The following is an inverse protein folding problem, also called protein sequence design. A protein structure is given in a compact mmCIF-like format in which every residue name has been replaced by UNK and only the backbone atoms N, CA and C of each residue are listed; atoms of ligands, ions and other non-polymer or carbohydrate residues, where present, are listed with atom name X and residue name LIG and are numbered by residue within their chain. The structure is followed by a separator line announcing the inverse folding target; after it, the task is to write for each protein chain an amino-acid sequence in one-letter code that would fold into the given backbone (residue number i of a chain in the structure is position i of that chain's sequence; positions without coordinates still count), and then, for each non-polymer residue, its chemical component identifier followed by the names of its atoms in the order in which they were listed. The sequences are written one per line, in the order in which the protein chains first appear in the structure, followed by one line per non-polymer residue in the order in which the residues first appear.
data_IF_698825493158
#
_entry.id   IF_698825493158
#
_cell.length_a   1.000
_cell.length_b   1.000
_cell.length_c   1.000
_cell.angle_alpha   90.00
_cell.angle_beta   90.00
_cell.angle_gamma   90.00
#
_symmetry.space_group_name_H-M   'P 1'
#
loop_
_entity.id
_entity.type
_entity.pdbx_description
1 polymer ?
#
# COMPACT_ATOMS: atom_id res chain seq x y z
N UNK A 1 -13.05 -6.51 2.94
CA UNK A 1 -14.58 -6.06 2.79
C UNK A 1 -15.04 -5.01 1.42
N UNK A 2 -14.18 -4.44 1.18
CA UNK A 2 -14.29 -3.34 -0.10
C UNK A 2 -14.16 -4.29 -1.63
N UNK A 3 -13.02 -5.64 -1.05
CA UNK A 3 -12.71 -6.76 -2.19
C UNK A 3 -13.40 -7.50 -2.78
N UNK A 4 -14.72 -7.96 -1.29
CA UNK A 4 -15.67 -8.36 -1.11
C UNK A 4 -16.86 -7.73 -2.36
N UNK A 5 -17.04 -6.66 -1.79
CA UNK A 5 -18.46 -6.07 -2.17
C UNK A 5 -17.92 -5.47 -3.90
N UNK A 6 -16.71 -5.55 -4.40
CA UNK A 6 -16.53 -5.40 -5.62
C UNK A 6 -15.90 -6.66 -6.34
N UNK A 7 -16.64 -8.39 -5.81
CA UNK A 7 -16.31 -8.79 -6.02
C UNK A 7 -14.81 -9.26 -7.28
N UNK A 8 -13.97 -8.66 -6.00
CA UNK A 8 -12.75 -8.84 -6.75
C UNK A 8 -12.03 -10.40 -6.13
N UNK A 9 -11.60 -11.25 -7.25
CA UNK A 9 -10.95 -12.28 -6.96
C UNK A 9 -9.57 -12.30 -7.14
N UNK A 10 -8.86 -11.29 -7.52
CA UNK A 10 -7.32 -11.22 -8.18
C UNK A 10 -6.37 -11.48 -7.15
N UNK A 11 -5.54 -11.12 -6.70
CA UNK A 11 -4.03 -10.60 -5.80
C UNK A 11 -4.37 -8.95 -5.74
N UNK A 12 -3.83 -9.00 -4.45
CA UNK A 12 -4.27 -7.66 -4.07
C UNK A 12 -3.07 -7.02 -2.97
N UNK A 13 -2.81 -5.97 -3.40
CA UNK A 13 -1.52 -5.06 -2.49
C UNK A 13 -2.11 -4.87 -1.14
N UNK A 14 -1.28 -4.41 -0.43
CA UNK A 14 -1.62 -4.25 1.18
C UNK A 14 -1.20 -3.08 2.22
N UNK A 15 -1.32 -2.39 2.51
CA UNK A 15 -0.48 -1.55 3.13
C UNK A 15 0.38 -1.06 3.09
N UNK A 16 0.45 0.23 1.82
CA UNK A 16 1.02 0.73 0.91
C UNK A 16 2.00 0.09 0.13
N UNK A 17 2.00 -1.26 -0.23
CA UNK A 17 2.89 -2.16 -1.08
C UNK A 17 3.50 -3.21 -0.33
N UNK A 18 3.25 -3.18 1.04
CA UNK A 18 4.34 -4.21 2.28
C UNK A 18 3.79 -5.50 2.10
N UNK A 19 2.89 -5.95 1.33
CA UNK A 19 2.75 -7.30 0.87
C UNK A 19 2.19 -7.33 -0.45
N UNK A 20 2.05 -8.42 -0.87
CA UNK A 20 0.60 -9.43 -1.80
C UNK A 20 0.41 -9.92 -1.13
N UNK A 21 -1.49 -10.31 -1.51
CA UNK A 21 -2.01 -10.90 -0.84
C UNK A 21 -2.50 -11.94 -1.90
N UNK A 22 -2.71 -12.86 -2.28
CA UNK A 22 -2.47 -14.25 -3.10
C UNK A 22 -4.21 -14.95 -2.72
N UNK A 23 -5.58 -14.68 -3.37
CA UNK A 23 -5.98 -15.91 -3.15
C UNK A 23 -5.95 -17.54 -3.10
N UNK A 24 -6.48 -18.36 -2.74
CA UNK A 24 -6.38 -19.44 -2.52
C UNK A 24 -6.67 -19.82 -4.44
N UNK A 25 -5.47 -21.12 -4.96
CA UNK A 25 -5.42 -21.57 -6.05
C UNK A 25 -5.46 -20.52 -7.17
N UNK A 26 -5.12 -19.78 -6.91
CA UNK A 26 -5.09 -18.40 -8.31
C UNK A 26 -4.01 -18.43 -8.60
N UNK A 27 -3.24 -18.89 -8.56
CA UNK A 27 -1.49 -19.46 -9.11
C UNK A 27 -0.97 -21.22 -9.12
N UNK A 28 -0.47 -21.50 -10.05
CA UNK A 28 -0.35 -22.65 -9.97
C UNK A 28 0.86 -23.04 -9.27
N UNK A 29 2.30 -22.45 -9.36
CA UNK A 29 3.02 -21.92 -7.70
C UNK A 29 2.99 -20.66 -7.75
N UNK A 30 3.49 -20.82 -6.56
CA UNK A 30 4.30 -19.13 -6.50
C UNK A 30 5.53 -18.66 -5.96
N UNK A 31 6.34 -18.40 -6.99
CA UNK A 31 7.42 -18.95 -7.29
C UNK A 31 8.16 -17.37 -6.21
N UNK A 32 9.03 -17.42 -5.40
CA UNK A 32 9.48 -16.87 -4.44
C UNK A 32 11.60 -16.45 -4.76
N UNK A 33 11.63 -16.19 -6.18
CA UNK A 33 12.90 -15.36 -6.43
C UNK A 33 13.90 -14.55 -5.61
N UNK A 34 12.58 -14.64 -4.84
CA UNK A 34 13.75 -13.20 -3.45
C UNK A 34 13.42 -13.69 -2.41
N UNK A 35 14.63 -13.20 -1.17
CA UNK A 35 14.22 -13.78 0.14
C UNK A 35 12.91 -13.20 0.67
N UNK A 36 11.82 -13.58 0.32
CA UNK A 36 11.01 -12.97 0.83
C UNK A 36 9.97 -14.03 1.71
N UNK A 37 9.14 -13.44 2.86
CA UNK A 37 8.51 -14.25 4.15
C UNK A 37 7.01 -14.37 3.02
N UNK A 38 7.04 -15.85 2.85
CA UNK A 38 5.63 -16.49 2.28
C UNK A 38 4.55 -17.24 3.91
N UNK A 39 3.72 -16.08 4.06
CA UNK A 39 2.61 -16.97 5.24
C UNK A 39 1.41 -17.34 4.56
N UNK A 40 1.22 -17.99 5.29
CA UNK A 40 -0.39 -18.82 4.95
C UNK A 40 -1.68 -18.57 6.21
N UNK A 41 -2.53 -17.24 5.59
CA UNK A 41 -3.42 -17.01 6.52
C UNK A 41 -4.64 -17.70 5.69
N UNK A 42 -5.64 -17.85 6.77
CA UNK A 42 -6.58 -18.80 5.82
C UNK A 42 -6.85 -19.01 4.55
N UNK A 43 -5.98 -19.75 3.84
CA UNK A 43 -5.79 -20.17 2.85
C UNK A 43 -5.48 -19.39 1.89
N UNK A 44 -5.36 -18.03 2.44
CA UNK A 44 -4.45 -17.42 1.76
C UNK A 44 -2.75 -17.21 1.39
N UNK A 45 -2.02 -16.83 0.91
CA UNK A 45 -0.59 -16.92 0.70
C UNK A 45 -0.51 -14.77 0.64
N UNK A 46 0.33 -14.93 1.72
CA UNK A 46 0.70 -13.43 1.59
C UNK A 46 2.54 -13.94 1.99
N UNK A 47 2.93 -12.56 0.97
CA UNK A 47 4.03 -12.12 0.30
C UNK A 47 4.75 -10.69 0.98
N UNK A 48 5.60 -11.01 1.83
CA UNK A 48 5.93 -10.04 2.52
C UNK A 48 7.27 -9.11 1.51
N UNK A 49 7.47 -7.54 1.27
CA UNK A 49 8.38 -7.26 0.88
C UNK A 49 9.06 -6.80 1.50
N UNK A 50 8.83 -6.40 3.16
CA UNK A 50 9.19 -5.81 4.20
C UNK A 50 9.22 -6.59 5.54
N UNK A 51 9.21 -5.76 7.15
CA UNK A 51 8.93 -6.33 8.12
C UNK A 51 7.34 -7.12 8.24
N UNK A 52 7.59 -7.86 8.79
CA UNK A 52 6.10 -8.24 9.81
C UNK A 52 5.17 -7.37 10.63
N UNK A 53 4.16 -7.40 11.06
CA UNK A 53 3.73 -6.45 11.88
C UNK A 53 4.77 -6.74 13.17
N UNK A 54 5.03 -7.83 13.75
CA UNK A 54 5.47 -8.45 15.50
C UNK A 54 7.28 -7.49 14.77
N UNK A 55 8.38 -7.57 14.21
CA UNK A 55 9.13 -7.33 13.78
C UNK A 55 9.22 -5.42 13.33
N UNK A 56 8.35 -5.42 12.98
CA UNK A 56 8.15 -3.34 12.99
C UNK A 56 7.60 -3.03 14.52
N UNK A 57 6.74 -3.83 15.27
CA UNK A 57 6.32 -3.11 16.76
C UNK A 57 7.80 -3.10 17.93
N UNK A 58 8.56 -4.46 17.62
CA UNK A 58 9.61 -4.51 18.19
C UNK A 58 10.50 -2.89 18.04
N UNK A 59 10.80 -2.80 16.95
CA UNK A 59 11.30 -1.58 16.12
C UNK A 59 10.70 -0.14 16.96
N UNK A 60 9.24 -0.08 16.48
CA UNK A 60 8.86 1.20 17.14
C UNK A 60 8.93 1.51 18.27
N UNK A 61 8.46 0.16 19.21
CA UNK A 61 8.43 0.15 21.14
C UNK A 61 9.58 0.49 21.79
N UNK A 62 11.30 0.12 20.65
CA UNK A 62 12.18 0.33 21.34
C UNK A 62 12.51 1.76 21.37
N UNK A 63 12.02 2.51 19.99
CA UNK A 63 12.67 3.72 19.79
C UNK A 63 11.89 4.80 20.45
N UNK A 64 10.29 4.21 20.88
CA UNK A 64 9.51 5.06 21.71
C UNK A 64 9.76 4.99 22.95
N UNK A 65 9.96 3.90 23.78
CA UNK A 65 10.77 3.66 24.79
C UNK A 65 12.08 4.42 25.43
N UNK A 66 12.97 4.08 24.40
CA UNK A 66 14.51 4.96 24.68
C UNK A 66 14.24 6.16 24.62
N UNK A 67 13.56 7.00 23.67
CA UNK A 67 13.37 8.59 23.45
C UNK A 67 11.93 9.28 23.82
N UNK A 68 11.46 8.41 24.44
CA UNK A 68 9.69 9.08 24.70
C UNK A 68 9.10 9.49 23.84
N UNK A 69 9.02 9.15 22.29
CA UNK A 69 8.27 10.46 21.82
C UNK A 69 7.11 9.68 22.04
N UNK A 70 5.92 10.73 21.72
CA UNK A 70 4.35 10.83 22.13
C UNK A 70 3.28 10.21 20.80
N UNK A 71 3.19 9.06 20.85
CA UNK A 71 2.68 8.82 20.23
C UNK A 71 1.51 7.31 20.32
N UNK A 72 0.31 7.41 20.06
CA UNK A 72 -0.43 6.01 20.57
C UNK A 72 -0.49 5.01 19.08
N UNK A 73 -0.38 3.87 19.47
CA UNK A 73 -0.67 3.23 18.04
C UNK A 73 -1.85 2.52 17.74
N UNK A 74 -2.06 1.87 17.04
CA UNK A 74 -3.02 0.70 17.44
C UNK A 74 -3.04 -0.06 18.02
N UNK A 75 -1.28 -0.80 18.21
CA UNK A 75 -1.06 -1.65 19.21
C UNK A 75 -1.65 -1.48 20.33
N UNK A 76 -1.42 -0.57 20.72
CA UNK A 76 -1.90 0.28 22.08
C UNK A 76 -3.40 0.38 22.56
N UNK A 77 -4.11 0.80 21.46
CA UNK A 77 -5.66 0.56 21.55
C UNK A 77 -6.34 -0.71 21.73
N UNK A 78 -7.67 -0.60 22.02
CA UNK A 78 -8.35 -1.48 21.88
C UNK A 78 -9.22 -1.35 20.76
N UNK A 79 -10.55 -2.21 20.69
CA UNK A 79 -11.40 -1.88 19.06
C UNK A 79 -11.93 -0.97 19.59
N UNK A 80 -12.46 -0.54 21.07
CA UNK A 80 -13.43 0.53 21.11
C UNK A 80 -12.59 2.22 21.24
N UNK A 81 -11.31 2.02 21.56
CA UNK A 81 -10.26 3.08 21.32
C UNK A 81 -9.96 3.46 19.60
N UNK A 82 -9.70 2.41 18.79
CA UNK A 82 -9.86 2.54 17.72
C UNK A 82 -11.12 2.94 17.01
N UNK A 83 -12.23 2.68 17.65
CA UNK A 83 -13.85 3.00 17.01
C UNK A 83 -13.68 4.92 16.99
N UNK A 84 -13.36 5.45 18.28
CA UNK A 84 -13.55 6.23 19.03
C UNK A 84 -12.63 7.33 17.80
N UNK A 85 -11.35 6.83 17.41
CA UNK A 85 -10.55 7.70 17.08
C UNK A 85 -10.86 7.46 15.59
N UNK A 86 -11.81 6.79 14.86
CA UNK A 86 -11.42 6.61 12.99
C UNK A 86 -13.20 6.40 12.81
N UNK A 87 -13.82 6.74 13.70
CA UNK A 87 -15.51 6.64 13.35
C UNK A 87 -15.92 4.85 12.90
N UNK A 88 -15.20 4.09 12.93
CA UNK A 88 -15.80 2.83 12.58
C UNK A 88 -16.31 2.07 13.25
N UNK A 89 -16.98 1.39 12.38
CA UNK A 89 -17.97 0.21 13.54
C UNK A 89 -17.39 -0.52 14.18
N UNK A 90 -17.79 -1.25 14.77
CA UNK A 90 -16.88 -2.06 15.59
C UNK A 90 -16.28 -3.13 14.98
N UNK A 91 -16.61 -4.02 14.22
CA UNK A 91 -16.79 -4.95 13.37
C UNK A 91 -15.47 -4.76 12.49
N UNK A 92 -15.60 -3.01 11.72
CA UNK A 92 -14.04 -2.63 10.74
C UNK A 92 -13.44 -2.14 11.71
N UNK A 93 -13.82 -1.69 12.91
CA UNK A 93 -12.50 -1.49 13.83
C UNK A 93 -11.14 -2.58 14.15
N UNK A 94 -12.42 -3.52 14.53
CA UNK A 94 -11.50 -4.96 14.64
C UNK A 94 -10.71 -5.22 13.58
N UNK A 95 -11.29 -5.03 12.17
CA UNK A 95 -10.35 -5.79 10.91
C UNK A 95 -9.26 -4.48 10.51
N UNK A 96 -9.73 -3.53 11.14
CA UNK A 96 -8.62 -3.08 11.01
C UNK A 96 -7.44 -2.36 12.04
N UNK A 97 -7.75 -3.40 13.20
CA UNK A 97 -6.81 -4.03 13.99
C UNK A 97 -5.77 -4.93 13.30
N UNK A 98 -6.33 -6.00 13.27
CA UNK A 98 -5.60 -6.92 12.08
C UNK A 98 -4.31 -6.53 11.30
N UNK A 99 -3.47 -5.90 11.42
CA UNK A 99 -2.29 -5.18 10.43
C UNK A 99 -1.55 -6.54 10.28
N UNK A 100 -0.81 -6.81 9.61
CA UNK A 100 0.23 -7.43 9.00
C UNK A 100 1.82 -6.86 8.48
N UNK A 101 1.65 -5.63 8.43
CA UNK A 101 3.18 -5.28 7.81
C UNK A 101 3.45 -3.54 8.56
N UNK A 102 2.61 -2.90 9.08
CA UNK A 102 2.24 -1.32 8.94
C UNK A 102 1.61 -1.11 10.36
N UNK A 103 1.92 -0.52 11.33
CA UNK A 103 1.08 0.48 12.09
C UNK A 103 0.82 2.42 12.01
N UNK A 104 -0.42 1.86 12.38
CA UNK A 104 -1.25 3.19 12.39
C UNK A 104 -0.86 3.40 13.53
N UNK A 105 -0.25 5.34 13.72
CA UNK A 105 -0.47 5.89 14.90
C UNK A 105 -0.89 7.19 15.15
N UNK A 106 -1.27 7.59 16.05
CA UNK A 106 -1.79 9.23 16.61
C UNK A 106 -0.38 9.58 17.01
N UNK A 107 -0.05 10.95 16.50
CA UNK A 107 0.98 11.65 16.94
C UNK A 107 0.23 12.82 17.65
N UNK A 108 1.37 12.72 19.14
CA UNK A 108 0.64 13.71 20.28
C UNK A 108 1.56 14.90 20.84
N UNK A 109 3.06 14.71 19.64
CA UNK A 109 4.12 15.71 20.02
C UNK A 109 3.93 16.99 19.13
N UNK A 110 5.17 18.24 19.14
CA UNK A 110 5.03 18.69 18.15
C UNK A 110 5.52 18.22 16.88
N UNK A 111 5.74 19.57 16.42
CA UNK A 111 6.15 19.10 14.81
C UNK A 111 7.71 18.65 14.70
N UNK A 112 8.13 19.69 15.18
CA UNK A 112 9.95 19.23 15.57
C UNK A 112 10.41 18.03 15.89
N UNK A 113 9.40 17.43 17.39
CA UNK A 113 9.91 16.30 17.92
C UNK A 113 9.27 15.37 16.63
N UNK A 114 8.82 15.39 15.82
CA UNK A 114 7.82 14.58 14.78
C UNK A 114 9.01 14.38 13.40
N UNK A 115 9.84 15.55 13.59
CA UNK A 115 11.11 15.52 12.89
C UNK A 115 12.44 14.26 13.35
N UNK A 116 12.22 14.69 13.98
CA UNK A 116 13.21 13.58 15.26
C UNK A 116 12.67 12.19 15.05
N UNK A 117 11.52 11.84 15.65
CA UNK A 117 11.05 10.68 14.87
C UNK A 117 10.78 10.16 13.72
N UNK A 118 11.16 11.43 12.74
CA UNK A 118 11.38 10.88 11.36
C UNK A 118 12.57 10.17 11.05
N UNK A 119 13.31 10.87 11.54
CA UNK A 119 14.91 10.71 11.62
C UNK A 119 15.70 9.28 12.14
N UNK A 120 14.55 8.95 13.26
CA UNK A 120 14.86 8.12 13.86
C UNK A 120 14.53 6.39 13.18
N UNK A 121 13.01 6.89 12.81
CA UNK A 121 12.97 5.53 11.83
C UNK A 121 13.59 5.27 10.47
N UNK A 122 13.96 6.57 9.97
CA UNK A 122 15.03 6.15 8.49
C UNK A 122 15.96 5.19 9.51
N UNK A 123 16.92 5.70 10.17
CA UNK A 123 18.13 4.87 10.75
C UNK A 123 17.85 3.84 11.00
N UNK A 124 16.50 3.22 11.14
CA UNK A 124 16.25 2.02 11.76
C UNK A 124 15.36 1.47 10.59
N UNK A 125 15.80 1.93 9.01
CA UNK A 125 14.81 1.35 8.05
C UNK A 125 13.71 1.50 8.08
N UNK A 126 12.85 2.29 8.65
CA UNK A 126 11.76 2.48 8.70
C UNK A 126 11.17 3.64 8.18
N UNK A 127 9.99 3.84 7.52
CA UNK A 127 9.19 4.96 6.90
C UNK A 127 7.79 4.56 7.37
N UNK A 128 7.83 6.55 7.14
CA UNK A 128 6.22 6.90 7.88
C UNK A 128 5.72 7.42 6.79
N UNK A 129 4.39 7.03 6.57
CA UNK A 129 3.42 7.83 5.50
C UNK A 129 2.47 8.74 6.11
N UNK A 130 1.88 9.74 5.87
CA UNK A 130 0.83 10.25 6.20
C UNK A 130 -0.30 10.01 5.76
N UNK A 131 -1.91 9.67 6.49
CA UNK A 131 -2.97 8.90 5.61
C UNK A 131 -3.87 9.78 6.50
N UNK A 132 -4.32 10.77 5.82
CA UNK A 132 -5.34 11.39 6.83
C UNK A 132 -5.08 11.99 8.30
N UNK A 133 -5.61 11.33 9.20
CA UNK A 133 -5.73 11.70 10.97
C UNK A 133 -4.54 10.92 11.41
N UNK A 134 -3.78 9.46 10.98
CA UNK A 134 -2.83 8.84 11.09
C UNK A 134 -1.77 8.84 10.38
N UNK A 135 -0.46 8.74 11.06
CA UNK A 135 1.02 8.53 10.39
C UNK A 135 0.75 6.87 10.44
N UNK A 136 1.01 6.32 9.52
CA UNK A 136 1.55 4.35 8.51
C UNK A 136 2.77 4.59 9.31
N UNK A 137 3.79 4.00 9.84
CA UNK A 137 4.81 3.69 10.06
C UNK A 137 5.18 2.09 9.59
N UNK A 138 5.84 1.77 8.80
CA UNK A 138 6.10 0.23 7.50
C UNK A 138 7.96 0.51 7.79
N UNK A 139 7.62 -0.73 6.74
CA UNK A 139 9.64 -1.04 6.06
C UNK A 139 9.42 -0.01 5.22
N UNK A 140 11.18 -0.23 4.48
CA UNK A 140 11.64 0.37 3.30
C UNK A 140 10.61 -0.13 2.10
N UNK A 141 9.35 -0.42 1.72
CA UNK A 141 8.70 -0.67 0.74
C UNK A 141 7.73 0.59 -0.05
N UNK A 142 7.82 0.10 -1.04
CA UNK A 142 6.62 0.74 -2.15
C UNK A 142 5.87 -0.09 -2.41
N UNK A 143 4.29 0.23 -3.23
CA UNK A 143 4.22 -0.08 -4.52
C UNK A 143 4.49 -1.20 -5.85
N UNK A 144 5.60 -0.21 -5.76
CA UNK A 144 6.17 -0.75 -6.96
C UNK A 144 6.83 -2.44 -7.39
N UNK A 145 7.19 -2.29 -5.35
CA UNK A 145 7.48 -3.85 -5.51
C UNK A 145 6.49 -5.20 -5.66
N UNK A 146 5.30 -4.88 -5.20
CA UNK A 146 4.21 -5.60 -5.35
C UNK A 146 3.85 -5.28 -6.82
N UNK A 147 3.53 -4.27 -7.81
CA UNK A 147 3.58 -4.30 -8.92
C UNK A 147 4.29 -5.12 -9.72
N UNK A 148 5.70 -5.10 -9.37
CA UNK A 148 6.88 -6.43 -10.47
C UNK A 148 6.65 -7.42 -10.26
N UNK A 149 6.53 -7.79 -8.93
CA UNK A 149 6.49 -9.40 -8.36
C UNK A 149 5.26 -9.81 -9.24
N UNK A 150 4.12 -8.92 -8.97
CA UNK A 150 2.69 -9.48 -10.01
C UNK A 150 3.04 -9.72 -11.28
N UNK A 151 3.45 -8.53 -11.83
CA UNK A 151 4.05 -8.96 -13.73
C UNK A 151 4.66 -10.04 -13.70
N UNK A 152 5.98 -10.32 -12.82
CA UNK A 152 6.60 -11.72 -13.73
C UNK A 152 5.46 -12.66 -12.98
N UNK A 153 4.75 -12.66 -11.74
CA UNK A 153 3.95 -13.72 -11.53
C UNK A 153 2.98 -14.14 -13.07
N UNK A 154 2.72 -13.23 -13.27
CA UNK A 154 0.94 -13.05 -14.37
C UNK A 154 2.39 -13.76 -15.61
N UNK A 155 3.05 -13.15 -15.69
CA UNK A 155 4.12 -13.70 -16.80
C UNK A 155 4.04 -15.03 -17.29
N UNK A 156 4.96 -15.71 -15.86
CA UNK A 156 5.30 -17.19 -16.29
C UNK A 156 3.75 -17.78 -15.98
N UNK A 157 2.73 -17.34 -15.20
CA UNK A 157 1.46 -18.12 -15.13
C UNK A 157 0.82 -18.28 -17.07
N UNK A 158 1.24 -16.98 -17.42
CA UNK A 158 0.24 -17.15 -18.78
C UNK A 158 1.48 -17.25 -20.02
N UNK A 159 2.04 -18.62 -20.08
CA UNK A 159 2.52 -18.99 -21.31
C UNK A 159 3.97 -18.21 -21.65
N UNK A 160 4.12 -17.30 -20.48
CA UNK A 160 5.23 -15.96 -20.91
C UNK A 160 5.34 -15.04 -21.98
N UNK A 161 3.51 -14.89 -21.92
CA UNK A 161 2.83 -13.89 -22.67
C UNK A 161 3.74 -12.25 -22.39
N UNK A 162 3.54 -11.49 -23.18
CA UNK A 162 3.35 -9.88 -22.58
C UNK A 162 2.48 -9.85 -21.70
N UNK A 163 2.72 -8.88 -20.46
CA UNK A 163 1.84 -8.78 -19.60
C UNK A 163 1.51 -7.02 -19.51
N UNK A 164 1.09 -6.46 -20.37
CA UNK A 164 0.65 -5.30 -19.59
C UNK A 164 -0.04 -4.36 -18.67
N UNK A 165 0.60 -3.12 -18.09
CA UNK A 165 -0.01 -3.35 -17.03
C UNK A 165 -0.33 -1.69 -16.86
N UNK A 166 -1.53 -1.56 -16.25
CA UNK A 166 -1.64 0.07 -16.12
C UNK A 166 -2.05 0.22 -14.51
N UNK A 167 -1.26 1.59 -14.26
CA UNK A 167 -1.57 1.96 -12.64
C UNK A 167 -2.64 2.95 -12.91
N UNK A 168 -3.43 3.25 -11.64
CA UNK A 168 -3.92 4.83 -11.15
C UNK A 168 -3.55 5.21 -10.42
N UNK A 169 -3.51 6.57 -9.83
CA UNK A 169 -3.61 6.68 -8.56
C UNK A 169 -3.04 8.44 -8.55
N UNK A 170 -3.22 8.95 -7.54
CA UNK A 170 -4.16 10.57 -7.14
C UNK A 170 -2.26 10.83 -5.89
N UNK A 171 -1.71 9.98 -5.50
CA UNK A 171 -1.06 10.57 -4.17
C UNK A 171 0.65 10.48 -4.14
N UNK A 172 1.56 10.93 -3.54
CA UNK A 172 2.99 10.77 -3.93
C UNK A 172 3.05 9.12 -3.45
N UNK A 173 2.08 8.52 -2.46
CA UNK A 173 2.29 7.18 -2.16
C UNK A 173 2.43 5.81 -3.24
N UNK A 174 1.72 6.73 -4.26
CA UNK A 174 1.60 5.76 -5.69
C UNK A 174 2.62 6.46 -6.70
N UNK A 175 2.91 7.13 -6.67
CA UNK A 175 4.49 7.65 -7.08
C UNK A 175 5.41 6.39 -7.92
N UNK A 176 5.62 5.36 -6.68
CA UNK A 176 6.58 4.17 -7.44
C UNK A 176 5.53 3.12 -8.38
N UNK A 177 4.07 2.91 -7.57
CA UNK A 177 3.60 2.19 -8.98
C UNK A 177 3.14 2.63 -10.37
N UNK A 178 2.79 4.07 -10.23
CA UNK A 178 2.89 4.55 -11.61
C UNK A 178 3.70 4.49 -12.16
N UNK A 179 5.04 4.94 -11.96
CA UNK A 179 6.24 4.64 -12.39
C UNK A 179 6.67 3.09 -12.59
N UNK A 180 6.26 2.08 -11.95
CA UNK A 180 6.51 0.67 -12.34
C UNK A 180 5.99 0.30 -13.71
N UNK A 181 4.61 0.96 -13.51
CA UNK A 181 3.70 0.05 -15.34
C UNK A 181 4.01 0.85 -16.50
N UNK A 182 3.04 0.11 -17.23
CA UNK A 182 3.78 0.38 -19.05
C UNK A 182 2.97 1.75 -19.44
N UNK A 183 1.64 1.89 -18.34
CA UNK A 183 0.52 2.59 -18.92
C UNK A 183 0.35 3.49 -17.45
N UNK A 184 0.40 4.79 -17.20
CA UNK A 184 0.74 5.68 -15.86
C UNK A 184 -1.00 6.52 -16.00
N UNK A 185 -1.70 6.23 -14.97
CA UNK A 185 -3.10 7.38 -15.05
C UNK A 185 -3.06 7.87 -13.96
N UNK A 186 -2.42 9.42 -13.79
CA UNK A 186 -2.34 10.30 -12.58
C UNK A 186 -4.06 11.08 -12.42
N UNK A 187 -4.39 10.90 -11.44
CA UNK A 187 -6.22 11.54 -10.89
C UNK A 187 -5.66 12.74 -10.04
N UNK A 188 -6.00 13.93 -10.53
CA UNK A 188 -6.12 15.09 -9.64
C UNK A 188 -6.57 14.96 -8.26
N UNK A 189 -5.63 14.79 -7.49
CA UNK A 189 -6.38 14.63 -5.37
C UNK A 189 -7.24 15.67 -5.41
N UNK A 190 -8.21 15.30 -3.98
CA UNK A 190 -9.50 16.39 -4.01
C UNK A 190 -8.70 17.47 -3.43
N UNK A 191 -7.62 17.32 -2.90
CA UNK A 191 -7.00 18.94 -2.26
C UNK A 191 -5.61 18.92 -2.85
N UNK A 192 -4.98 20.05 -3.37
CA UNK A 192 -3.55 20.10 -3.25
C UNK A 192 -2.58 20.09 -4.63
N UNK A 193 -1.90 19.72 -4.92
CA UNK A 193 -1.50 19.54 -6.62
C UNK A 193 -0.98 18.26 -6.93
N UNK A 194 -1.45 17.88 -8.60
CA UNK A 194 -1.63 16.93 -9.09
C UNK A 194 -0.06 16.44 -9.33
N UNK A 195 0.31 15.10 -8.86
CA UNK A 195 1.49 13.86 -8.87
C UNK A 195 1.88 14.75 -10.21
N UNK A 196 3.48 15.31 -10.24
CA UNK A 196 4.31 14.97 -11.46
C UNK A 196 4.72 14.07 -11.87
N UNK A 197 4.77 13.00 -13.05
CA UNK A 197 5.69 11.98 -13.30
C UNK A 197 6.77 11.78 -14.43
N UNK A 198 8.50 11.98 -13.82
CA UNK A 198 9.31 12.99 -14.55
C UNK A 198 10.02 12.22 -15.34
N UNK A 199 9.65 10.54 -15.59
CA UNK A 199 10.54 9.77 -16.33
C UNK A 199 9.07 8.75 -17.05
N UNK A 200 8.20 9.26 -18.16
CA UNK A 200 7.78 8.20 -18.54
C UNK A 200 7.09 7.92 -19.96
N UNK A 201 6.79 6.74 -20.50
CA UNK A 201 6.63 7.02 -21.84
C UNK A 201 5.31 7.09 -22.19
N UNK A 202 3.91 6.85 -21.18
CA UNK A 202 2.78 6.70 -21.52
C UNK A 202 1.97 6.82 -20.36
N UNK A 203 2.08 8.26 -19.94
CA UNK A 203 1.07 9.00 -18.82
C UNK A 203 0.31 9.72 -19.30
N UNK A 204 -1.03 9.59 -18.72
CA UNK A 204 -2.30 10.08 -18.97
C UNK A 204 -2.34 10.90 -17.84
N UNK A 205 -2.64 12.29 -17.83
CA UNK A 205 -3.33 13.13 -16.31
C UNK A 205 -4.80 13.70 -17.02
N UNK A 206 -5.38 12.61 -15.89
CA UNK A 206 -7.20 12.86 -16.14
C UNK A 206 -7.44 14.27 -15.60
N UNK A 207 -8.59 14.68 -15.86
CA UNK A 207 -9.00 15.87 -15.51
C UNK A 207 -10.40 16.18 -14.64
N UNK A 208 -10.70 15.01 -14.52
CA UNK A 208 -11.65 14.34 -13.09
C UNK A 208 -10.80 13.84 -12.03
N UNK A 209 -11.24 14.21 -10.92
CA UNK A 209 -11.22 13.56 -9.79
C UNK A 209 -11.72 12.48 -9.63
N UNK A 210 -11.08 11.24 -8.76
CA UNK A 210 -12.41 10.31 -8.12
C UNK A 210 -12.77 9.29 -9.34
N UNK A 211 -13.15 8.75 -9.28
CA UNK A 211 -13.79 7.48 -10.26
C UNK A 211 -13.92 8.18 -11.20
N UNK A 212 -14.56 9.36 -11.63
CA UNK A 212 -14.92 9.74 -12.74
C UNK A 212 -13.28 9.80 -13.93
N UNK A 213 -12.37 10.45 -13.34
CA UNK A 213 -10.83 10.43 -13.23
C UNK A 213 -9.97 8.48 -14.30
N UNK A 214 -10.54 8.05 -13.06
CA UNK A 214 -10.61 6.50 -13.41
C UNK A 214 -11.03 6.01 -14.57
N UNK A 215 -11.99 6.25 -14.97
CA UNK A 215 -12.87 5.95 -16.25
C UNK A 215 -12.23 6.94 -17.21
N UNK A 216 -12.39 8.25 -17.27
CA UNK A 216 -11.61 9.07 -18.69
C UNK A 216 -10.39 8.01 -18.40
N UNK A 217 -9.53 7.79 -17.66
CA UNK A 217 -7.54 7.23 -18.23
C UNK A 217 -8.07 5.94 -18.59
N UNK A 218 -8.81 4.98 -18.30
CA UNK A 218 -9.01 3.76 -18.87
C UNK A 218 -9.48 3.65 -20.17
N UNK A 219 -10.64 4.70 -20.46
CA UNK A 219 -10.95 5.02 -21.70
C UNK A 219 -10.02 5.49 -22.97
N UNK A 220 -9.25 6.14 -22.37
CA UNK A 220 -8.26 7.07 -23.13
C UNK A 220 -7.28 5.83 -23.93
N UNK A 221 -6.50 4.85 -22.56
CA UNK A 221 -5.70 3.52 -22.80
C UNK A 221 -6.28 2.68 -23.56
N UNK A 222 -7.86 2.39 -23.37
CA UNK A 222 -8.23 1.62 -24.16
C UNK A 222 -8.70 1.57 -25.74
N UNK A 223 -9.23 2.95 -25.55
CA UNK A 223 -9.27 3.26 -26.87
C UNK A 223 -8.51 4.01 -27.97
N UNK A 224 -7.23 3.93 -27.47
CA UNK A 224 -5.79 4.09 -28.23
C UNK A 224 -5.09 2.74 -28.42
N UNK A 225 -4.88 1.90 -27.60
CA UNK A 225 -4.46 0.18 -28.03
C UNK A 225 -5.17 -0.68 -28.60
N UNK A 226 -6.79 -0.67 -28.83
CA UNK A 226 -7.71 -1.16 -30.00
C UNK A 226 -8.06 -2.78 -28.59
N UNK A 227 -8.10 -3.18 -27.45
CA UNK A 227 -8.17 -3.65 -26.59
C UNK A 227 -9.64 -3.47 -26.86
N UNK A 228 -10.64 -4.04 -26.77
CA UNK A 228 -11.95 -4.55 -26.41
C UNK A 228 -11.99 -5.39 -25.11
#
# INVERSE_FOLDING_TARGET
ELRFRLNNKHPFLIENGSAVVIPPDYFEEVYTTWPQKVESIQGYQVIHFGLTYSQLLLKIHSIRNQLKFPFVGFSDMDVAGVQQHTGLSAHDAKLAKQRLCSEPILWQGSSVLFDQFQRCLVNEGLRVLKGGRFYHILGPVDKRMGVYWLKDHYHEQYYKSPVTTVSLGDGNNDRGMLEATDYAVVIPPENGIPLELSHFNQVIYATKKGPAGWQQGLEQIFGKTGIS
#
